data_IF_980087650604
#
_entry.id   IF_980087650604
#
_cell.length_a   1.000
_cell.length_b   1.000
_cell.length_c   1.000
_cell.angle_alpha   90.00
_cell.angle_beta   90.00
_cell.angle_gamma   90.00
#
_symmetry.space_group_name_H-M   'P 1'
#
loop_
_entity.id
_entity.type
_entity.pdbx_description
1 polymer ?
#
# COMPACT_ATOMS: atom_id res chain seq x y z
N UNK A 1 -42.31 31.33 1.92
CA UNK A 1 -41.78 30.62 2.78
C UNK A 1 -41.77 29.07 2.68
N UNK A 2 -40.23 28.87 2.05
CA UNK A 2 -40.33 27.27 2.70
C UNK A 2 -38.50 26.87 2.53
N UNK A 3 -38.56 26.51 3.87
CA UNK A 3 -37.00 26.05 4.00
C UNK A 3 -36.64 24.62 3.75
N UNK A 4 -36.18 24.37 3.02
CA UNK A 4 -35.34 23.30 2.54
C UNK A 4 -33.95 22.79 3.02
N UNK A 5 -34.17 22.40 4.29
CA UNK A 5 -33.32 21.37 4.90
C UNK A 5 -33.06 20.69 4.05
N UNK A 6 -31.54 20.51 3.66
CA UNK A 6 -30.62 19.03 3.46
C UNK A 6 -29.40 19.19 3.68
N UNK A 7 -29.61 17.85 4.65
CA UNK A 7 -28.43 17.54 5.48
C UNK A 7 -27.16 17.67 4.99
N UNK A 8 -26.46 18.23 6.28
CA UNK A 8 -24.88 18.12 6.17
C UNK A 8 -24.35 16.77 5.45
N UNK A 9 -24.03 16.45 4.31
CA UNK A 9 -22.96 15.71 4.09
C UNK A 9 -21.65 15.56 4.83
N UNK A 10 -21.83 15.12 6.13
CA UNK A 10 -20.54 14.67 7.03
C UNK A 10 -19.18 14.60 5.72
N UNK A 11 -18.31 15.46 6.33
CA UNK A 11 -17.01 15.84 5.82
C UNK A 11 -16.34 14.17 5.99
N UNK A 12 -15.85 13.61 4.85
CA UNK A 12 -14.98 12.15 5.04
C UNK A 12 -13.87 11.92 5.74
N UNK A 13 -13.58 13.03 6.36
CA UNK A 13 -12.43 13.44 7.16
C UNK A 13 -12.52 13.14 8.35
N UNK A 14 -13.19 13.19 9.27
CA UNK A 14 -13.69 12.79 10.61
C UNK A 14 -13.87 11.92 10.88
N UNK A 15 -14.25 10.47 10.30
CA UNK A 15 -14.50 9.29 10.64
C UNK A 15 -12.57 8.71 11.16
N UNK A 16 -12.17 9.53 10.75
CA UNK A 16 -10.41 8.90 11.38
C UNK A 16 -10.24 8.71 12.73
N UNK A 17 -11.03 9.70 13.26
CA UNK A 17 -10.95 9.91 14.70
C UNK A 17 -11.39 9.47 15.96
N UNK A 18 -12.38 8.21 15.19
CA UNK A 18 -13.07 7.22 16.03
C UNK A 18 -11.96 6.03 16.32
N UNK A 19 -11.08 5.54 17.09
CA UNK A 19 -9.85 4.95 17.42
C UNK A 19 -10.34 3.45 16.87
N UNK A 20 -11.41 2.69 16.11
CA UNK A 20 -11.73 1.79 15.79
C UNK A 20 -10.73 1.60 14.33
N UNK A 21 -9.90 0.97 14.28
CA UNK A 21 -8.64 0.59 13.41
C UNK A 21 -9.45 -0.02 12.15
N UNK A 22 -9.40 0.83 11.34
CA UNK A 22 -9.67 0.54 10.07
C UNK A 22 -9.12 -0.79 9.11
N UNK A 23 -10.25 -1.59 8.80
CA UNK A 23 -9.74 -2.85 7.99
C UNK A 23 -10.78 -2.68 6.97
N UNK A 24 -9.64 -3.15 5.92
CA UNK A 24 -9.91 -3.59 4.56
C UNK A 24 -11.15 -4.77 4.43
N UNK A 25 -12.38 -4.08 4.23
CA UNK A 25 -13.69 -5.55 3.61
C UNK A 25 -13.43 -6.34 3.21
N UNK A 26 -12.87 -6.45 2.14
CA UNK A 26 -12.39 -7.64 1.33
C UNK A 26 -10.89 -8.88 1.91
N UNK A 27 -10.10 -8.32 2.69
CA UNK A 27 -8.53 -9.11 3.36
C UNK A 27 -8.65 -8.70 4.77
N UNK A 28 -9.43 -7.51 5.62
CA UNK A 28 -8.86 -7.01 7.16
C UNK A 28 -7.66 -6.60 7.00
N UNK A 29 -6.59 -6.27 6.53
CA UNK A 29 -5.35 -5.52 6.57
C UNK A 29 -5.80 -4.73 7.09
N UNK A 30 -5.84 -3.85 8.14
CA UNK A 30 -5.27 -2.66 8.86
C UNK A 30 -4.29 -1.65 8.18
N UNK A 31 -3.55 -2.45 7.78
CA UNK A 31 -2.12 -1.48 7.22
C UNK A 31 -2.43 -1.76 5.75
N UNK A 32 -2.48 -0.10 5.17
CA UNK A 32 -2.38 0.20 3.80
C UNK A 32 -1.49 1.57 3.33
N UNK A 33 -0.49 1.60 2.38
CA UNK A 33 -0.21 2.77 2.05
C UNK A 33 -1.42 3.96 1.94
N UNK A 34 -2.14 3.34 0.97
CA UNK A 34 -3.64 4.09 0.73
C UNK A 34 -4.66 3.33 0.51
N UNK A 35 -5.67 4.21 1.09
CA UNK A 35 -7.09 3.40 1.30
C UNK A 35 -8.08 3.92 -0.01
N UNK A 36 -8.90 2.75 -0.49
CA UNK A 36 -9.81 3.22 -1.73
C UNK A 36 -11.04 3.00 -1.40
N UNK A 37 -12.21 3.64 -1.82
CA UNK A 37 -13.47 3.80 -1.82
C UNK A 37 -13.38 2.15 -2.81
N UNK A 38 -15.00 0.99 -1.71
CA UNK A 38 -15.29 0.17 -2.07
C UNK A 38 -16.81 -0.27 -2.43
N UNK A 39 -17.60 -1.22 -2.27
CA UNK A 39 -19.07 -0.99 -2.23
C UNK A 39 -19.59 -0.24 -1.12
N UNK A 40 -18.67 -0.73 0.12
CA UNK A 40 -19.21 0.26 1.19
C UNK A 40 -19.07 1.66 1.57
N UNK A 41 -18.69 1.81 0.54
CA UNK A 41 -18.28 3.61 0.47
C UNK A 41 -16.64 4.19 0.27
N UNK A 42 -16.76 5.03 0.87
CA UNK A 42 -14.94 5.49 0.88
C UNK A 42 -14.07 5.02 1.90
N UNK A 43 -12.90 4.58 1.01
CA UNK A 43 -12.14 4.22 2.55
C UNK A 43 -12.00 2.90 2.41
N UNK A 44 -13.06 2.41 2.45
CA UNK A 44 -13.52 0.84 2.79
C UNK A 44 -12.51 -0.02 2.30
N UNK A 45 -11.49 -0.33 1.39
CA UNK A 45 -10.68 -1.16 0.70
C UNK A 45 -9.45 -0.75 0.48
N UNK A 46 -8.00 -1.76 0.93
CA UNK A 46 -6.88 -1.39 1.16
C UNK A 46 -6.97 -1.07 -0.25
N UNK A 47 -5.49 -0.62 -0.93
CA UNK A 47 -4.81 -0.52 -1.96
C UNK A 47 -5.48 -1.45 -2.92
N UNK A 48 -4.59 -2.84 -2.55
CA UNK A 48 -4.84 -4.03 -4.05
C UNK A 48 -6.14 -4.45 -3.78
N UNK A 49 -6.95 -4.65 -2.68
CA UNK A 49 -7.96 -4.49 -3.34
C UNK A 49 -8.70 -3.78 -3.63
N UNK A 50 -8.81 -2.48 -3.78
CA UNK A 50 -9.51 -1.58 -4.51
C UNK A 50 -9.19 -1.43 -5.94
N UNK A 51 -7.66 -1.84 -5.85
CA UNK A 51 -8.06 -1.86 -7.54
C UNK A 51 -8.08 -3.05 -8.00
N UNK A 52 -8.10 -3.91 -7.40
CA UNK A 52 -9.00 -5.13 -8.03
C UNK A 52 -10.49 -5.10 -8.26
N UNK A 53 -11.31 -4.46 -7.24
CA UNK A 53 -12.63 -3.79 -7.45
C UNK A 53 -13.09 -3.01 -8.75
N UNK A 54 -12.36 -1.89 -8.87
CA UNK A 54 -12.37 -0.92 -9.73
C UNK A 54 -12.28 -2.19 -11.04
N UNK A 55 -10.85 -3.04 -11.17
CA UNK A 55 -10.84 -3.50 -12.59
C UNK A 55 -11.92 -4.38 -12.82
N UNK A 56 -12.61 -5.24 -11.72
CA UNK A 56 -14.22 -6.09 -11.95
C UNK A 56 -15.14 -4.89 -12.49
N UNK A 57 -15.31 -3.94 -11.36
CA UNK A 57 -16.15 -3.18 -12.29
C UNK A 57 -16.15 -2.85 -13.46
N UNK A 58 -15.44 -2.79 -14.17
CA UNK A 58 -15.48 -1.71 -15.58
C UNK A 58 -15.25 -2.89 -16.39
N UNK A 59 -15.02 -4.32 -15.94
CA UNK A 59 -15.18 -5.04 -16.53
C UNK A 59 -16.26 -5.51 -17.31
N UNK A 60 -17.39 -5.44 -15.74
CA UNK A 60 -19.00 -5.56 -15.58
C UNK A 60 -19.98 -4.74 -16.03
N UNK A 61 -19.15 -3.91 -16.34
CA UNK A 61 -19.39 -2.38 -17.57
C UNK A 61 -19.37 -2.48 -18.96
N UNK A 62 -18.39 -3.43 -19.11
CA UNK A 62 -18.07 -3.85 -20.54
C UNK A 62 -17.09 -2.10 -21.09
N UNK A 63 -16.83 -1.66 -19.74
CA UNK A 63 -15.77 -0.32 -19.96
C UNK A 63 -14.33 -0.80 -20.11
N UNK A 64 -13.79 -2.10 -20.41
CA UNK A 64 -12.75 -2.19 -19.99
C UNK A 64 -11.66 -2.21 -21.15
N UNK A 65 -11.04 -1.30 -21.82
CA UNK A 65 -10.39 -1.61 -23.09
C UNK A 65 -8.71 -3.04 -23.16
N UNK A 66 -9.14 -3.40 -21.74
CA UNK A 66 -7.86 -4.32 -22.41
C UNK A 66 -8.54 -5.29 -22.53
N UNK A 67 -10.28 -5.90 -22.22
CA UNK A 67 -10.52 -7.12 -23.13
C UNK A 67 -10.68 -7.06 -24.41
N UNK A 68 -10.33 -6.12 -25.20
CA UNK A 68 -10.22 -5.89 -26.83
C UNK A 68 -8.51 -6.15 -27.33
N UNK A 69 -7.93 -6.15 -25.89
CA UNK A 69 -6.40 -6.11 -27.01
C UNK A 69 -5.62 -7.75 -26.56
N UNK A 70 -5.20 -8.12 -27.76
CA UNK A 70 -4.42 -9.52 -27.74
C UNK A 70 -3.84 -9.89 -26.10
N UNK A 71 -3.57 -10.85 -25.45
CA UNK A 71 -2.92 -10.49 -24.25
C UNK A 71 -1.56 -11.12 -24.60
N UNK A 72 -0.85 -9.78 -24.34
CA UNK A 72 0.30 -9.63 -24.40
C UNK A 72 1.57 -10.94 -24.11
N UNK A 73 2.33 -11.32 -24.56
CA UNK A 73 2.91 -12.59 -24.60
C UNK A 73 3.51 -12.32 -23.38
N UNK A 74 3.23 -13.48 -21.89
CA UNK A 74 3.57 -13.60 -20.48
C UNK A 74 5.49 -13.34 -21.16
N UNK A 75 5.90 -12.15 -20.78
CA UNK A 75 7.51 -11.97 -20.86
C UNK A 75 8.17 -12.33 -19.72
N UNK A 76 8.72 -13.66 -20.09
CA UNK A 76 9.28 -14.38 -18.78
C UNK A 76 9.72 -13.99 -17.60
N UNK A 77 9.07 -13.79 -16.80
CA UNK A 77 9.74 -12.74 -15.25
C UNK A 77 11.59 -13.42 -15.42
N UNK A 78 12.42 -12.89 -15.80
CA UNK A 78 13.66 -13.22 -15.00
C UNK A 78 13.34 -13.55 -13.87
N UNK A 79 14.13 -14.90 -13.36
CA UNK A 79 14.12 -15.76 -12.17
C UNK A 79 14.28 -14.20 -11.14
N UNK A 80 13.72 -13.34 -10.04
CA UNK A 80 14.17 -12.87 -9.33
C UNK A 80 15.24 -13.39 -8.25
N UNK A 81 16.55 -13.11 -8.85
CA UNK A 81 17.30 -13.56 -7.78
C UNK A 81 16.79 -13.35 -6.42
N UNK A 82 16.72 -13.78 -5.24
CA UNK A 82 16.07 -13.37 -4.29
C UNK A 82 17.58 -12.85 -3.66
N UNK A 83 17.52 -11.85 -4.12
CA UNK A 83 18.35 -10.71 -3.43
C UNK A 83 17.87 -10.62 -1.59
N UNK A 84 18.24 -11.91 -0.78
CA UNK A 84 18.04 -12.13 0.36
C UNK A 84 18.19 -10.13 0.96
N UNK A 85 17.04 -9.90 1.69
CA UNK A 85 17.22 -8.66 2.31
C UNK A 85 17.56 -9.30 3.53
N UNK A 86 18.76 -8.84 3.79
CA UNK A 86 20.15 -9.36 4.95
C UNK A 86 19.33 -7.76 5.77
N UNK A 87 18.49 -8.32 6.29
CA UNK A 87 18.23 -7.04 7.61
C UNK A 87 19.32 -7.33 7.90
N UNK A 88 20.04 -5.68 7.80
CA UNK A 88 20.82 -5.35 8.79
C UNK A 88 20.15 -4.93 10.12
N UNK A 89 20.37 -5.84 10.75
CA UNK A 89 20.24 -6.00 12.25
C UNK A 89 21.47 -5.43 12.48
N UNK A 90 20.67 -4.25 13.03
CA UNK A 90 21.58 -3.44 13.29
C UNK A 90 22.89 -3.74 13.99
N UNK A 91 23.81 -4.08 14.00
CA UNK A 91 25.21 -3.88 15.22
C UNK A 91 25.04 -2.51 15.14
N UNK A 92 24.40 -2.16 16.36
CA UNK A 92 24.51 -0.97 17.19
C UNK A 92 26.37 -1.61 17.84
N UNK A 93 27.45 -0.96 17.29
CA UNK A 93 28.78 -1.15 17.76
C UNK A 93 28.63 -0.63 18.70
N UNK A 94 28.94 -0.76 20.70
CA UNK A 94 29.04 0.50 21.08
C UNK A 94 30.46 0.99 20.60
N UNK A 95 30.35 2.40 21.58
CA UNK A 95 31.11 3.45 21.63
C UNK A 95 32.67 2.98 22.23
N UNK A 96 33.51 1.64 21.46
CA UNK A 96 34.60 1.85 22.30
C UNK A 96 35.58 2.04 20.73
N UNK A 97 36.33 2.88 20.68
CA UNK A 97 37.58 3.60 20.53
C UNK A 97 38.43 2.27 19.90
N UNK A 98 39.26 2.44 18.89
CA UNK A 98 40.90 1.52 18.64
C UNK A 98 40.80 0.61 17.33
N UNK A 99 40.73 1.02 16.00
CA UNK A 99 41.04 0.29 15.05
C UNK A 99 41.63 2.01 13.97
N UNK A 100 42.42 2.33 14.65
CA UNK A 100 43.05 3.25 13.64
C UNK A 100 44.99 2.78 14.51
N UNK A 101 44.92 1.36 14.80
CA UNK A 101 46.36 1.19 15.64
C UNK A 101 46.46 0.16 14.63
N UNK A 102 46.92 0.43 13.16
CA UNK A 102 48.02 0.13 12.52
C UNK A 102 49.41 0.66 13.37
N UNK A 103 50.36 -1.06 13.61
CA UNK A 103 51.84 -0.59 14.80
C UNK A 103 52.88 -1.26 13.17
N UNK A 104 53.89 -0.23 13.61
CA UNK A 104 55.45 -0.73 13.18
C UNK A 104 55.73 0.13 11.99
N UNK A 105 56.35 0.89 11.74
CA UNK A 105 58.18 1.05 12.17
C UNK A 105 58.96 0.30 10.49
N UNK A 106 60.08 1.14 10.12
CA UNK A 106 60.57 1.77 10.59
C UNK A 106 61.89 2.45 9.15
N UNK A 107 62.71 3.09 9.51
CA UNK A 107 64.03 3.42 8.70
C UNK A 107 63.14 4.67 7.33
#
# INVERSE_FOLDING_TARGET
AEMVQVEAAADPEERAASGDPKACDDCNTTKTPLWRGGPNGPKSLCNACGIRYRKRRRVAMGLDPEAKRKPRPARRRPARRRRARRLRRGRRTPLSSTWWALPRTRC
#
